data_IF_277707042543
#
_entry.id   IF_277707042543
#
_cell.length_a   1.000
_cell.length_b   1.000
_cell.length_c   1.000
_cell.angle_alpha   90.00
_cell.angle_beta   90.00
_cell.angle_gamma   90.00
#
_symmetry.space_group_name_H-M   'P 1'
#
loop_
_entity.id
_entity.type
_entity.pdbx_description
1 polymer ?
#
# COMPACT_ATOMS: atom_id res chain seq x y z
N UNK A 1 -7.35 -6.93 16.72
CA UNK A 1 -6.04 -6.56 16.37
C UNK A 1 -5.66 -6.32 14.99
N UNK A 2 -4.54 -5.74 14.59
CA UNK A 2 -4.25 -5.43 13.17
C UNK A 2 -2.93 -6.65 12.97
N UNK A 3 -3.12 -7.15 11.72
CA UNK A 3 -1.71 -7.80 11.52
C UNK A 3 -0.52 -7.38 11.84
N UNK A 4 0.60 -7.74 12.13
CA UNK A 4 1.65 -7.47 12.61
C UNK A 4 2.62 -6.67 11.91
N UNK A 5 2.56 -7.07 10.69
CA UNK A 5 2.93 -6.37 9.17
C UNK A 5 2.43 -5.53 9.20
N UNK A 6 1.45 -4.56 9.20
CA UNK A 6 1.29 -3.35 8.51
C UNK A 6 1.47 -2.46 9.38
N UNK A 7 2.27 -1.11 8.82
CA UNK A 7 2.19 -0.26 9.17
C UNK A 7 1.38 0.22 9.30
N UNK A 8 0.97 1.19 10.67
CA UNK A 8 -0.01 2.24 10.82
C UNK A 8 0.76 3.35 11.75
N UNK A 9 -0.33 4.41 11.59
CA UNK A 9 -0.09 5.54 12.56
C UNK A 9 -0.98 5.17 13.85
N UNK A 10 -0.82 5.52 15.19
CA UNK A 10 -1.63 5.36 16.22
C UNK A 10 -0.77 6.14 17.43
N UNK A 11 -1.88 6.63 18.28
CA UNK A 11 -1.41 7.26 19.45
C UNK A 11 0.30 6.05 20.59
N UNK A 12 1.24 6.77 20.33
CA UNK A 12 1.90 6.16 21.39
C UNK A 12 2.71 6.99 22.47
N UNK A 13 2.67 6.00 23.76
CA UNK A 13 3.83 6.96 24.55
C UNK A 13 5.16 6.84 24.26
N UNK A 14 5.99 7.93 24.46
CA UNK A 14 7.26 8.27 24.17
C UNK A 14 8.27 8.82 25.09
N UNK A 15 9.03 8.01 25.33
CA UNK A 15 9.99 8.41 26.62
C UNK A 15 11.37 7.78 26.50
N UNK A 16 12.46 8.05 27.65
CA UNK A 16 13.86 7.35 27.57
C UNK A 16 13.56 5.70 26.95
N UNK A 17 13.03 5.05 26.96
CA UNK A 17 12.69 3.66 27.10
C UNK A 17 12.47 3.11 25.73
N UNK A 18 11.85 3.84 24.90
CA UNK A 18 11.48 4.23 23.55
C UNK A 18 10.08 4.30 23.29
N UNK A 19 9.26 3.53 22.65
CA UNK A 19 8.07 4.15 21.61
C UNK A 19 7.43 2.86 21.87
N UNK A 20 6.44 3.14 22.76
CA UNK A 20 5.15 1.94 23.24
C UNK A 20 3.93 2.89 22.68
N UNK A 21 2.75 2.13 21.61
CA UNK A 21 1.59 1.84 21.18
C UNK A 21 0.89 1.89 22.35
N UNK A 22 -0.32 2.96 22.26
CA UNK A 22 -1.23 3.22 23.13
C UNK A 22 -2.32 1.86 22.69
N UNK A 23 -3.32 1.41 23.46
CA UNK A 23 -4.24 0.82 22.87
C UNK A 23 -5.57 0.87 22.08
N UNK A 24 -5.23 0.72 21.08
CA UNK A 24 -6.89 1.34 20.49
C UNK A 24 -7.77 0.26 20.16
N UNK A 25 -8.59 0.96 20.67
CA UNK A 25 -10.08 0.24 20.26
C UNK A 25 -10.71 -0.32 18.74
N UNK A 26 -11.13 -1.56 18.16
CA UNK A 26 -11.15 -1.39 17.05
C UNK A 26 -12.26 -0.26 16.33
N UNK A 27 -12.11 -0.43 14.97
CA UNK A 27 -12.30 1.06 14.12
C UNK A 27 -13.70 0.72 13.66
N UNK A 28 -14.70 1.84 13.92
CA UNK A 28 -15.96 1.28 12.87
C UNK A 28 -15.30 0.28 11.54
N UNK A 29 -16.59 -0.37 11.25
CA UNK A 29 -16.37 -0.63 10.13
C UNK A 29 -16.47 -0.07 8.59
N UNK A 30 -16.86 1.23 8.83
CA UNK A 30 -16.70 2.03 7.88
C UNK A 30 -15.11 2.63 7.34
N UNK A 31 -14.74 2.71 8.13
CA UNK A 31 -13.36 3.44 8.48
C UNK A 31 -12.31 2.39 8.24
N UNK A 32 -12.71 1.06 8.74
CA UNK A 32 -11.96 -0.12 8.69
C UNK A 32 -11.60 -0.42 7.06
N UNK A 33 -12.89 -0.66 6.64
CA UNK A 33 -13.03 -1.02 5.19
C UNK A 33 -12.38 -0.02 4.00
N UNK A 34 -12.43 1.23 4.38
CA UNK A 34 -11.27 2.62 4.04
C UNK A 34 -10.10 2.09 3.64
N UNK A 35 -9.69 1.75 5.14
CA UNK A 35 -8.50 1.63 5.74
C UNK A 35 -7.75 0.71 4.92
N UNK A 36 -8.68 -0.63 5.13
CA UNK A 36 -7.63 -1.87 4.63
C UNK A 36 -8.28 -1.99 3.02
N UNK A 37 -8.82 -1.53 2.24
CA UNK A 37 -8.51 -1.19 1.03
C UNK A 37 -7.24 -0.09 0.39
N UNK A 38 -7.31 0.88 1.05
CA UNK A 38 -5.14 1.48 0.97
C UNK A 38 -4.21 0.63 1.50
N UNK A 39 -4.33 -0.08 2.59
CA UNK A 39 -3.35 -1.05 3.00
C UNK A 39 -2.92 -1.90 2.06
N UNK A 40 -3.92 -2.60 1.45
CA UNK A 40 -4.09 -3.63 0.22
C UNK A 40 -2.81 -3.14 -0.79
N UNK A 41 -3.45 -1.76 -1.25
CA UNK A 41 -2.39 -0.95 -2.63
C UNK A 41 -1.00 -1.08 -1.76
N UNK A 42 -1.23 -0.72 -0.48
CA UNK A 42 0.40 0.09 0.05
C UNK A 42 0.55 -1.24 -0.28
N UNK A 43 0.60 -2.90 0.19
CA UNK A 43 0.98 -3.94 0.10
C UNK A 43 1.86 -4.75 -0.98
N UNK A 44 0.54 -4.43 -2.04
CA UNK A 44 0.74 -4.94 -3.21
C UNK A 44 2.04 -4.03 -4.24
N UNK A 45 2.09 -2.89 -3.41
CA UNK A 45 3.09 -1.69 -4.23
C UNK A 45 3.96 -2.24 -3.90
N UNK A 46 4.08 -2.63 -2.09
CA UNK A 46 5.52 -2.98 -1.72
C UNK A 46 5.79 -4.23 -2.43
N UNK A 47 5.19 -5.60 -2.79
CA UNK A 47 5.45 -6.30 -3.68
C UNK A 47 6.07 -6.16 -4.84
N UNK A 48 5.32 -5.52 -5.74
CA UNK A 48 5.76 -5.01 -6.65
C UNK A 48 6.97 -3.92 -6.92
N UNK A 49 6.92 -3.27 -6.01
CA UNK A 49 8.19 -2.94 -6.31
C UNK A 49 9.97 -3.36 -5.29
N UNK A 50 9.62 -4.42 -4.79
CA UNK A 50 10.83 -5.29 -4.11
C UNK A 50 10.89 -6.34 -4.88
N UNK A 51 9.95 -6.93 -5.62
CA UNK A 51 10.51 -8.02 -6.48
C UNK A 51 10.09 -7.86 -8.00
N UNK A 52 9.87 -6.47 -8.77
CA UNK A 52 9.50 -5.50 -10.09
C UNK A 52 8.06 -6.72 -10.43
N UNK A 53 7.64 -7.28 -9.69
CA UNK A 53 6.48 -7.63 -10.07
C UNK A 53 5.20 -7.03 -10.38
N UNK A 54 5.04 -6.63 -11.87
CA UNK A 54 4.50 -6.36 -12.65
C UNK A 54 2.71 -6.91 -12.00
N UNK A 55 2.49 -8.01 -12.03
CA UNK A 55 1.15 -8.71 -11.84
C UNK A 55 0.77 -7.68 -10.24
N UNK A 56 1.68 -7.56 -9.22
CA UNK A 56 1.18 -7.34 -7.88
C UNK A 56 0.99 -5.91 -8.24
N UNK A 57 1.84 -5.36 -9.17
CA UNK A 57 2.16 -3.48 -9.40
C UNK A 57 0.10 -2.93 -10.48
N UNK A 58 -0.20 -4.27 -10.96
CA UNK A 58 -1.31 -4.06 -11.57
C UNK A 58 -2.65 -3.90 -10.52
N UNK A 59 -2.78 -5.30 -9.93
CA UNK A 59 -3.16 -5.09 -8.59
C UNK A 59 -3.39 -4.09 -7.55
N UNK A 60 -2.23 -3.43 -7.51
CA UNK A 60 -2.24 -2.55 -6.84
C UNK A 60 -2.95 -1.17 -7.37
N UNK A 61 -2.74 -0.76 -8.90
CA UNK A 61 -3.23 0.38 -9.27
C UNK A 61 -4.76 -0.41 -9.28
N UNK A 62 -5.20 -1.37 -9.41
CA UNK A 62 -6.86 -1.73 -9.76
C UNK A 62 -7.31 -1.76 -8.38
N UNK A 63 -6.51 -1.86 -7.32
CA UNK A 63 -7.76 -1.61 -5.61
C UNK A 63 -7.70 -0.56 -5.70
N UNK A 64 -6.40 0.70 -5.66
CA UNK A 64 -6.27 2.40 -5.16
C UNK A 64 -7.98 2.54 -5.62
N UNK A 65 -8.79 3.11 -4.91
CA UNK A 65 -9.66 3.90 -5.04
C UNK A 65 -9.80 5.48 -5.66
N UNK A 66 -8.42 5.87 -6.02
CA UNK A 66 -8.28 6.57 -7.12
C UNK A 66 -7.47 6.51 -7.83
N UNK A 67 -7.51 4.80 -8.15
CA UNK A 67 -6.75 4.27 -9.75
C UNK A 67 -7.57 4.44 -10.72
N UNK A 68 -7.23 4.32 -11.85
CA UNK A 68 -7.55 4.56 -13.25
C UNK A 68 -8.81 3.19 -13.38
N UNK A 69 -9.85 3.57 -14.17
CA UNK A 69 -11.17 2.49 -14.63
C UNK A 69 -10.37 1.68 -15.05
N UNK A 70 -10.78 0.04 -14.61
CA UNK A 70 -10.35 -1.16 -14.54
C UNK A 70 -9.73 -1.55 -15.90
N UNK A 71 -10.58 -1.42 -17.08
CA UNK A 71 -10.12 -1.47 -18.46
C UNK A 71 -8.67 -0.62 -18.76
N UNK A 72 -8.65 0.64 -17.87
CA UNK A 72 -7.17 1.53 -18.57
C UNK A 72 -5.98 1.29 -17.37
N UNK A 73 -5.86 0.40 -16.64
CA UNK A 73 -5.35 0.12 -15.52
C UNK A 73 -4.12 -0.53 -16.10
N UNK A 74 -4.29 -1.47 -17.25
CA UNK A 74 -2.95 -1.88 -18.02
C UNK A 74 -1.91 -0.73 -18.91
N UNK A 75 -2.93 0.15 -19.24
CA UNK A 75 -2.13 1.09 -20.16
C UNK A 75 -1.86 2.12 -19.03
N UNK A 76 -2.23 2.31 -18.17
CA UNK A 76 -1.38 3.27 -17.05
C UNK A 76 -0.13 3.02 -15.87
N UNK A 77 -0.55 1.43 -15.50
CA UNK A 77 1.12 0.67 -15.31
C UNK A 77 2.33 0.98 -16.80
N UNK A 78 2.28 0.52 -17.83
CA UNK A 78 2.56 0.17 -18.95
C UNK A 78 3.80 2.27 -18.84
N UNK A 79 2.57 2.80 -19.08
CA UNK A 79 3.31 4.17 -18.97
C UNK A 79 4.21 4.68 -17.45
N UNK A 80 3.39 4.13 -16.84
CA UNK A 80 4.40 4.52 -15.44
C UNK A 80 5.53 3.41 -15.19
N UNK A 81 5.60 2.64 -15.65
CA UNK A 81 7.13 1.85 -15.99
C UNK A 81 7.92 2.50 -17.02
N UNK A 82 7.49 2.82 -18.06
CA UNK A 82 8.34 3.50 -19.11
C UNK A 82 9.08 4.75 -18.82
N UNK A 83 8.17 5.49 -18.38
CA UNK A 83 8.42 7.01 -17.95
C UNK A 83 9.39 6.75 -16.85
N UNK A 84 9.46 6.21 -15.80
CA UNK A 84 10.05 5.80 -14.58
C UNK A 84 11.26 4.54 -15.06
N UNK A 85 11.33 3.74 -15.98
CA UNK A 85 12.45 2.98 -16.24
C UNK A 85 13.75 3.22 -15.45
N UNK A 86 14.38 4.66 -15.58
CA UNK A 86 15.28 4.74 -14.97
C UNK A 86 15.36 4.80 -13.51
N UNK A 87 14.25 5.06 -12.73
CA UNK A 87 14.63 4.80 -11.06
C UNK A 87 13.30 3.15 -10.79
N UNK A 88 13.32 2.26 -11.43
CA UNK A 88 12.75 1.09 -11.46
C UNK A 88 13.35 -0.08 -11.64
N UNK A 89 15.00 -0.38 -11.42
CA UNK A 89 15.86 -1.32 -12.06
C UNK A 89 15.17 -2.92 -12.16
N UNK A 90 14.66 -2.85 -10.82
CA UNK A 90 13.99 -4.06 -10.57
C UNK A 90 12.44 -4.35 -11.64
N UNK A 91 11.97 -3.41 -12.58
CA UNK A 91 11.31 -3.60 -13.96
C UNK A 91 12.29 -3.86 -15.01
N UNK A 92 12.48 -5.04 -15.72
CA UNK A 92 12.93 -4.93 -16.93
C UNK A 92 12.09 -4.65 -17.75
#
# INVERSE_FOLDING_TARGET
GWPSDWVLEIPCKVNKSGITPLPAKPLPMACFGLMAQIKAYELLTVEAAVHGDRKAAYEALLVHPLGPSADRVQAVLDDLLATHRAYLPQFN
#
